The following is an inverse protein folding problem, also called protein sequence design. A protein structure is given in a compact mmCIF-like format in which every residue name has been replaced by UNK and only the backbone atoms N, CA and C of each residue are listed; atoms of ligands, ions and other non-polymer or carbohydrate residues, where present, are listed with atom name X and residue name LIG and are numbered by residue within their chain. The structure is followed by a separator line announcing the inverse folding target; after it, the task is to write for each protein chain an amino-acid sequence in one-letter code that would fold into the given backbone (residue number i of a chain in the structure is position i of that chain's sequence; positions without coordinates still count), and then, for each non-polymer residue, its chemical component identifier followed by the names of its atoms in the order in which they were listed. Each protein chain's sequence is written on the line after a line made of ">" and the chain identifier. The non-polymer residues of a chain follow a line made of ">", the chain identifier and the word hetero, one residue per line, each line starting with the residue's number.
data_IF_487903201598
#
_entry.id   IF_487903201598
#
_cell.length_a   1.000
_cell.length_b   1.000
_cell.length_c   1.000
_cell.angle_alpha   90.00
_cell.angle_beta   90.00
_cell.angle_gamma   90.00
#
_symmetry.space_group_name_H-M   'P 1'
#
loop_
_entity.id
_entity.type
_entity.pdbx_description
1 polymer ?
#
# COMPACT_ATOMS: atom_id res chain seq x y z
N UNK A 1 -94.34 -17.32 30.46
CA UNK A 1 -95.00 -18.07 29.64
C UNK A 1 -94.71 -16.86 27.77
N UNK A 2 -93.62 -18.22 27.01
CA UNK A 2 -93.92 -17.60 25.64
C UNK A 2 -93.31 -16.22 25.09
N UNK A 3 -92.68 -15.78 24.18
CA UNK A 3 -91.73 -15.66 23.26
C UNK A 3 -92.35 -15.02 22.04
N UNK A 4 -92.12 -13.86 21.53
CA UNK A 4 -92.00 -13.60 19.98
C UNK A 4 -90.86 -13.69 19.39
N UNK A 5 -90.66 -14.69 18.20
CA UNK A 5 -89.68 -14.41 17.33
C UNK A 5 -89.27 -13.19 16.65
N UNK A 6 -88.24 -12.54 16.63
CA UNK A 6 -87.70 -11.90 15.64
C UNK A 6 -86.55 -12.49 15.32
N UNK A 7 -86.34 -12.56 13.63
CA UNK A 7 -85.07 -13.55 13.12
C UNK A 7 -84.03 -12.90 12.64
N UNK A 8 -82.73 -13.69 13.51
CA UNK A 8 -81.32 -13.18 12.78
C UNK A 8 -81.50 -12.96 11.36
N UNK A 9 -81.27 -12.03 10.73
CA UNK A 9 -80.45 -11.98 9.30
C UNK A 9 -79.15 -11.70 9.41
N UNK A 10 -78.43 -12.75 8.84
CA UNK A 10 -76.93 -12.48 8.99
C UNK A 10 -76.32 -11.83 7.90
N UNK A 11 -75.46 -10.70 8.19
CA UNK A 11 -74.87 -9.94 7.88
C UNK A 11 -73.12 -10.41 7.39
N UNK A 12 -72.88 -10.91 6.24
CA UNK A 12 -71.66 -10.89 5.45
C UNK A 12 -70.46 -10.04 5.81
N UNK A 13 -69.90 -9.91 6.65
CA UNK A 13 -68.65 -9.29 6.81
C UNK A 13 -67.54 -9.88 6.24
N UNK A 14 -67.33 -9.16 4.51
CA UNK A 14 -66.07 -9.84 3.84
C UNK A 14 -65.15 -8.99 4.62
N UNK A 15 -64.07 -10.02 5.83
CA UNK A 15 -62.35 -9.09 6.18
C UNK A 15 -61.57 -8.92 5.19
N UNK A 16 -61.51 -7.81 4.69
CA UNK A 16 -60.25 -7.21 3.96
C UNK A 16 -59.12 -7.33 4.89
N UNK A 17 -58.26 -8.53 4.61
CA UNK A 17 -56.79 -8.44 5.26
C UNK A 17 -56.10 -7.72 4.39
N UNK A 18 -55.38 -6.67 4.84
CA UNK A 18 -54.66 -5.40 4.19
C UNK A 18 -53.29 -6.29 3.53
N UNK A 19 -53.35 -5.47 2.41
CA UNK A 19 -52.16 -6.50 1.26
C UNK A 19 -50.85 -6.00 1.00
N UNK A 20 -51.04 -4.89 2.36
CA UNK A 20 -49.58 -4.34 2.91
C UNK A 20 -48.69 -4.70 3.57
N UNK A 21 -48.80 -6.17 3.75
CA UNK A 21 -47.83 -7.06 4.75
C UNK A 21 -46.73 -7.53 4.07
N UNK A 22 -47.17 -8.05 2.14
CA UNK A 22 -46.06 -9.42 1.57
C UNK A 22 -45.32 -8.59 0.63
N UNK A 23 -45.89 -7.21 -0.12
CA UNK A 23 -45.41 -5.81 -0.68
C UNK A 23 -43.62 -5.70 -0.05
N UNK A 24 -43.92 -5.25 1.14
CA UNK A 24 -42.10 -4.19 1.53
C UNK A 24 -41.15 -5.47 2.09
N UNK A 25 -41.45 -6.61 2.56
CA UNK A 25 -39.95 -7.87 2.56
C UNK A 25 -39.86 -8.06 1.54
N UNK A 26 -39.98 -8.22 0.10
CA UNK A 26 -38.79 -8.66 -0.97
C UNK A 26 -38.16 -7.17 -1.02
N UNK A 27 -38.42 -6.05 -1.07
CA UNK A 27 -37.72 -4.52 -1.47
C UNK A 27 -36.71 -4.67 0.38
N UNK A 28 -36.91 -5.03 1.63
CA UNK A 28 -36.04 -4.68 3.01
C UNK A 28 -34.90 -6.05 2.58
N UNK A 29 -35.41 -7.00 1.97
CA UNK A 29 -34.24 -8.16 2.05
C UNK A 29 -33.43 -7.77 0.70
N UNK A 30 -33.92 -7.00 -0.54
CA UNK A 30 -32.79 -6.74 -1.53
C UNK A 30 -32.21 -5.19 -0.89
N UNK A 31 -32.87 -4.38 -0.16
CA UNK A 31 -31.83 -3.42 0.76
C UNK A 31 -31.07 -4.21 1.49
N UNK A 32 -31.17 -5.25 2.30
CA UNK A 32 -30.14 -6.23 2.98
C UNK A 32 -29.20 -6.95 2.23
N UNK A 33 -29.34 -7.31 0.98
CA UNK A 33 -28.62 -7.72 0.26
C UNK A 33 -27.66 -6.73 -0.34
N UNK A 34 -28.59 -5.80 -0.71
CA UNK A 34 -27.54 -4.43 -0.83
C UNK A 34 -26.72 -3.96 -0.03
N UNK A 35 -26.54 -4.04 1.05
CA UNK A 35 -25.85 -3.56 2.26
C UNK A 35 -24.58 -4.75 2.78
N UNK A 36 -24.82 -5.85 1.96
CA UNK A 36 -23.57 -6.74 2.17
C UNK A 36 -22.76 -6.86 1.27
N UNK A 37 -23.25 -6.01 0.29
CA UNK A 37 -21.55 -5.83 -0.90
C UNK A 37 -21.03 -4.90 -0.64
N UNK A 38 -20.78 -4.35 0.78
CA UNK A 38 -19.31 -3.71 0.66
C UNK A 38 -18.60 -5.13 1.12
N UNK A 39 -17.86 -4.74 -0.06
CA UNK A 39 -16.47 -5.72 -0.50
C UNK A 39 -15.73 -5.45 -0.13
N UNK A 40 -14.97 -6.20 0.99
CA UNK A 40 -13.63 -5.33 1.89
C UNK A 40 -13.00 -4.89 0.60
N UNK A 41 -12.76 -3.66 0.85
CA UNK A 41 -11.84 -3.25 -0.17
C UNK A 41 -10.15 -3.77 0.37
N UNK A 42 -9.64 -4.68 -0.59
CA UNK A 42 -8.47 -5.51 -0.47
C UNK A 42 -7.56 -4.47 -0.29
N UNK A 43 -6.86 -4.49 1.29
CA UNK A 43 -6.49 -4.47 2.32
C UNK A 43 -4.47 -3.65 1.99
N UNK A 44 -4.44 -4.77 0.57
CA UNK A 44 -3.13 -4.58 0.33
C UNK A 44 -2.24 -3.61 0.03
N UNK A 45 -0.85 -3.80 0.31
CA UNK A 45 0.10 -2.97 0.21
C UNK A 45 1.61 -3.16 -0.52
N UNK A 46 1.89 -2.55 -1.50
CA UNK A 46 3.28 -2.52 -1.92
C UNK A 46 4.72 -3.41 -1.21
N UNK A 47 4.29 -2.71 0.25
CA UNK A 47 5.14 -2.97 1.56
C UNK A 47 4.62 -4.91 1.09
N UNK A 48 4.10 -5.47 0.97
CA UNK A 48 4.21 -7.26 0.78
C UNK A 48 5.00 -7.56 0.12
N UNK A 49 5.17 -6.85 -1.01
CA UNK A 49 6.39 -7.14 -1.70
C UNK A 49 7.57 -7.63 -1.09
N UNK A 50 8.29 -7.02 0.26
CA UNK A 50 9.24 -7.36 1.21
C UNK A 50 8.54 -8.74 1.66
N UNK A 51 7.44 -8.85 1.84
CA UNK A 51 7.10 -10.39 2.41
C UNK A 51 7.20 -11.46 1.45
N UNK A 52 6.59 -11.33 0.32
CA UNK A 52 6.50 -12.25 -0.93
C UNK A 52 7.67 -12.35 -1.81
N UNK A 53 8.18 -10.93 -1.76
CA UNK A 53 9.21 -11.45 -3.19
C UNK A 53 10.41 -11.72 -2.66
N UNK A 54 11.11 -12.01 -1.60
CA UNK A 54 12.07 -12.60 -2.02
C UNK A 54 12.38 -13.99 -2.17
N UNK A 55 11.17 -14.99 -3.08
CA UNK A 55 11.49 -16.43 -3.44
C UNK A 55 10.99 -16.37 -5.18
N UNK A 56 10.17 -14.93 -5.11
CA UNK A 56 9.96 -14.79 -6.75
C UNK A 56 11.03 -14.34 -7.73
N UNK A 57 11.98 -12.99 -6.58
CA UNK A 57 13.16 -12.89 -7.12
C UNK A 57 14.23 -13.50 -7.28
N UNK A 58 14.70 -14.44 -6.53
CA UNK A 58 15.91 -15.62 -6.27
C UNK A 58 16.03 -16.28 -7.11
N UNK A 59 14.39 -16.17 -8.16
CA UNK A 59 14.84 -17.63 -9.79
C UNK A 59 14.29 -16.50 -10.15
N UNK A 60 14.95 -15.58 -10.88
CA UNK A 60 14.58 -14.22 -11.92
C UNK A 60 14.15 -15.01 -13.72
N UNK A 61 15.01 -16.75 -13.66
CA UNK A 61 14.97 -17.45 -14.49
C UNK A 61 13.90 -18.11 -14.88
N UNK A 62 12.99 -18.37 -13.84
CA UNK A 62 11.54 -19.55 -14.08
C UNK A 62 10.49 -17.89 -14.70
N UNK A 63 10.71 -17.25 -14.95
CA UNK A 63 9.74 -15.83 -15.20
C UNK A 63 10.26 -15.69 -16.33
N UNK A 64 11.28 -16.01 -17.37
CA UNK A 64 11.91 -15.89 -18.74
C UNK A 64 11.24 -16.37 -20.00
N UNK A 65 10.59 -17.54 -19.32
CA UNK A 65 10.12 -18.75 -20.33
C UNK A 65 8.51 -19.08 -19.85
N UNK A 66 7.61 -18.53 -20.31
CA UNK A 66 6.01 -18.23 -21.01
C UNK A 66 4.97 -18.64 -20.18
N UNK A 67 5.28 -17.72 -18.75
CA UNK A 67 3.93 -18.39 -17.93
C UNK A 67 3.53 -16.84 -16.75
N UNK A 68 2.80 -16.16 -17.47
CA UNK A 68 1.98 -15.00 -16.97
C UNK A 68 3.21 -13.50 -16.73
N UNK A 69 2.71 -12.34 -16.55
CA UNK A 69 3.85 -11.13 -16.35
C UNK A 69 3.84 -11.10 -14.88
N UNK A 70 4.89 -10.95 -14.47
CA UNK A 70 5.39 -11.09 -12.92
C UNK A 70 4.66 -10.33 -12.07
N UNK A 71 4.30 -8.79 -12.89
CA UNK A 71 3.44 -8.10 -12.04
C UNK A 71 2.06 -8.22 -11.74
N UNK A 72 1.54 -9.76 -12.60
CA UNK A 72 0.13 -9.97 -12.12
C UNK A 72 0.33 -10.95 -10.90
N UNK A 73 1.17 -11.55 -10.56
CA UNK A 73 1.17 -12.45 -9.89
C UNK A 73 1.48 -11.16 -8.39
N UNK A 74 1.91 -10.34 -8.61
CA UNK A 74 2.44 -9.28 -7.26
C UNK A 74 1.08 -8.77 -6.28
N UNK A 75 0.81 -9.21 -5.12
CA UNK A 75 -0.45 -8.57 -4.71
C UNK A 75 -0.58 -7.68 -3.82
N UNK A 76 -0.82 -6.37 -3.49
CA UNK A 76 -0.93 -5.37 -3.30
C UNK A 76 -0.62 -4.16 -3.76
N UNK A 77 -0.29 -4.58 -4.95
CA UNK A 77 -0.06 -3.19 -5.67
C UNK A 77 -1.19 -2.59 -6.82
N UNK A 78 -0.85 -1.29 -6.49
CA UNK A 78 -2.61 -0.39 -6.99
C UNK A 78 -1.99 -0.60 -8.18
N UNK A 79 -3.11 0.01 -9.08
CA UNK A 79 -3.17 0.06 -10.57
C UNK A 79 -1.99 0.96 -11.07
N UNK A 80 -1.88 1.63 -10.01
CA UNK A 80 -0.92 2.58 -10.58
C UNK A 80 0.79 2.36 -10.99
N UNK A 81 0.58 1.23 -9.53
CA UNK A 81 1.79 0.91 -9.15
C UNK A 81 2.36 -0.61 -9.92
N UNK A 82 0.91 -1.38 -10.84
CA UNK A 82 0.88 -2.37 -11.35
C UNK A 82 1.45 -1.63 -12.73
N UNK A 83 1.15 -0.90 -13.52
CA UNK A 83 1.89 0.06 -14.43
C UNK A 83 3.32 -0.06 -14.39
N UNK A 84 3.71 0.34 -13.22
CA UNK A 84 5.17 0.71 -12.80
C UNK A 84 5.72 -0.14 -13.22
N UNK A 85 5.51 -1.26 -12.73
CA UNK A 85 5.83 -2.48 -12.58
C UNK A 85 6.35 -2.98 -13.79
N UNK A 86 5.09 -2.71 -14.90
CA UNK A 86 5.78 -3.16 -15.96
C UNK A 86 6.81 -2.47 -16.84
N UNK A 87 6.95 -1.26 -16.43
CA UNK A 87 7.94 -0.67 -17.50
C UNK A 87 9.23 -0.42 -16.34
N UNK A 88 8.83 -1.00 -15.18
CA UNK A 88 9.91 -1.35 -14.82
C UNK A 88 10.63 -2.30 -13.43
N UNK A 89 10.57 -3.66 -14.31
CA UNK A 89 10.46 -4.75 -14.05
C UNK A 89 12.10 -5.50 -13.21
N UNK A 90 13.13 -5.00 -13.81
CA UNK A 90 14.23 -5.40 -13.14
C UNK A 90 14.41 -4.48 -11.64
N UNK A 91 13.58 -2.76 -11.44
CA UNK A 91 13.84 -2.38 -10.16
C UNK A 91 13.03 -3.51 -9.31
N UNK A 92 11.64 -3.92 -9.49
CA UNK A 92 10.56 -4.88 -8.41
C UNK A 92 12.11 -5.58 -7.54
N UNK A 93 12.76 -5.83 -8.07
CA UNK A 93 13.69 -7.06 -7.43
C UNK A 93 14.17 -5.73 -5.90
N UNK A 94 14.50 -4.64 -6.20
CA UNK A 94 14.67 -3.52 -5.08
C UNK A 94 13.75 -3.22 -4.29
N UNK A 95 12.99 -3.32 -4.98
CA UNK A 95 11.80 -2.49 -4.31
C UNK A 95 11.43 -3.37 -3.44
N UNK A 96 11.20 -4.93 -3.43
CA UNK A 96 10.44 -6.10 -2.84
C UNK A 96 11.78 -5.56 -1.23
N UNK A 97 13.30 -5.82 -1.91
CA UNK A 97 14.12 -6.04 -0.88
C UNK A 97 13.97 -4.58 0.02
N UNK A 98 14.02 -3.85 -0.54
CA UNK A 98 13.98 -2.16 0.14
C UNK A 98 12.51 -2.50 1.44
N UNK A 99 11.84 -2.70 0.91
CA UNK A 99 10.12 -3.22 1.81
C UNK A 99 10.54 -3.78 2.98
N UNK A 100 11.67 -5.00 2.34
CA UNK A 100 11.84 -6.03 3.44
C UNK A 100 12.56 -5.18 4.16
N UNK A 101 13.73 -4.56 3.98
CA UNK A 101 14.46 -3.81 5.01
C UNK A 101 13.81 -2.88 6.20
N UNK A 102 12.73 -2.26 5.37
CA UNK A 102 11.96 -1.17 6.04
C UNK A 102 11.14 -1.52 7.02
N UNK A 103 10.61 -3.12 6.97
CA UNK A 103 9.74 -4.19 7.81
C UNK A 103 10.21 -4.42 9.03
N UNK A 104 12.16 -5.31 8.21
CA UNK A 104 13.11 -5.21 9.57
C UNK A 104 13.43 -4.50 10.49
N UNK A 105 13.43 -3.18 10.14
CA UNK A 105 14.04 -1.97 10.79
C UNK A 105 13.04 -1.76 11.60
N UNK A 106 11.60 -1.49 11.17
CA UNK A 106 11.23 -1.02 11.79
C UNK A 106 10.46 -2.18 13.30
N UNK A 107 10.27 -3.33 12.93
CA UNK A 107 10.77 -4.69 14.24
C UNK A 107 11.68 -4.14 15.40
N UNK A 108 12.86 -3.98 14.26
CA UNK A 108 13.76 -3.88 15.13
C UNK A 108 13.99 -2.42 16.04
N UNK A 109 13.38 -1.41 15.85
CA UNK A 109 13.24 0.01 16.41
C UNK A 109 12.15 0.04 17.48
N UNK A 110 11.04 -0.75 17.50
CA UNK A 110 10.57 -0.97 18.01
C UNK A 110 9.78 -2.31 18.47
N UNK A 111 10.44 -3.41 18.92
CA UNK A 111 11.15 -4.88 19.14
C UNK A 111 10.52 -4.60 21.27
N UNK A 112 10.90 -3.41 21.48
CA UNK A 112 10.36 -3.25 23.31
C UNK A 112 9.25 -2.37 23.23
N UNK A 113 8.39 -2.16 22.12
CA UNK A 113 7.11 -1.60 22.49
C UNK A 113 5.88 -1.92 22.45
N UNK A 114 4.38 -1.65 22.39
CA UNK A 114 3.76 -2.21 22.66
C UNK A 114 2.79 -2.74 21.15
N UNK A 115 3.34 -1.52 20.49
CA UNK A 115 3.20 -2.01 18.93
C UNK A 115 4.79 -2.38 18.47
N UNK A 116 4.89 -3.66 18.16
CA UNK A 116 6.14 -4.19 17.78
C UNK A 116 7.28 -3.80 16.41
N UNK A 117 5.64 -3.73 15.68
CA UNK A 117 6.11 -3.45 14.05
C UNK A 117 5.38 -5.20 13.55
N UNK A 118 5.11 -6.08 14.20
CA UNK A 118 5.36 -7.62 14.09
C UNK A 118 4.11 -7.27 12.86
N UNK A 119 4.37 -7.75 11.72
CA UNK A 119 3.36 -8.24 10.51
C UNK A 119 2.46 -9.67 10.23
N UNK A 120 0.78 -8.64 9.77
CA UNK A 120 0.20 -9.72 9.73
C UNK A 120 0.36 -11.16 8.75
N UNK A 121 -0.17 -12.40 8.77
CA UNK A 121 -0.28 -13.29 7.36
C UNK A 121 -1.25 -12.61 6.12
N UNK A 122 -1.17 -11.34 6.01
CA UNK A 122 -2.16 -11.42 4.73
C UNK A 122 -1.33 -9.75 3.43
N UNK A 123 -1.94 -9.47 2.63
CA UNK A 123 -1.53 -8.20 1.93
C UNK A 123 -1.22 -6.91 2.25
N UNK A 124 -1.79 -6.70 3.70
CA UNK A 124 -1.53 -5.64 4.58
C UNK A 124 -0.14 -5.16 4.80
N UNK A 125 0.53 -6.46 5.28
CA UNK A 125 1.82 -6.18 6.22
C UNK A 125 1.59 -6.22 7.31
N UNK A 126 1.25 -4.88 7.99
CA UNK A 126 0.89 -4.58 9.46
C UNK A 126 -0.54 -4.50 9.90
N UNK A 127 -1.39 -4.68 8.97
CA UNK A 127 -2.97 -5.04 9.68
C UNK A 127 -3.40 -3.66 9.40
N UNK A 128 -4.67 -3.34 10.20
CA UNK A 128 -5.27 -1.79 10.01
C UNK A 128 -4.77 -0.47 10.72
N UNK A 129 -3.29 -0.78 10.73
CA UNK A 129 -2.07 0.03 11.25
C UNK A 129 -1.98 1.03 10.64
N UNK A 130 -1.69 0.48 9.13
CA UNK A 130 -0.96 1.82 8.21
C UNK A 130 -2.46 2.73 7.64
N UNK A 131 -3.99 2.16 8.21
CA UNK A 131 -5.24 2.95 7.85
C UNK A 131 -5.26 3.49 8.71
N UNK A 132 -4.87 3.76 9.82
CA UNK A 132 -5.02 4.57 11.06
C UNK A 132 -3.64 5.59 11.40
N UNK A 133 -4.25 7.34 11.13
CA UNK A 133 -3.24 8.27 11.34
C UNK A 133 -2.51 7.96 11.91
N UNK A 134 -1.60 7.37 12.58
CA UNK A 134 -1.07 7.22 13.86
C UNK A 134 0.63 7.27 13.82
N UNK A 135 1.39 7.99 14.90
CA UNK A 135 2.87 7.95 14.66
C UNK A 135 3.55 6.81 14.01
N UNK A 136 3.10 5.36 14.71
CA UNK A 136 3.29 4.18 14.18
C UNK A 136 3.23 3.72 12.64
N UNK A 137 2.12 4.05 12.25
CA UNK A 137 1.93 4.36 10.52
C UNK A 137 3.19 5.67 9.68
N UNK A 138 2.89 6.53 10.35
CA UNK A 138 4.04 7.88 10.09
C UNK A 138 5.29 6.97 9.76
N UNK A 139 6.18 6.64 10.97
CA UNK A 139 7.10 5.62 10.86
C UNK A 139 6.99 4.61 9.99
N UNK A 140 6.50 3.68 9.50
CA UNK A 140 6.25 2.74 9.00
C UNK A 140 6.44 2.55 7.59
N UNK A 141 5.61 3.57 7.24
CA UNK A 141 5.93 4.72 5.12
C UNK A 141 7.05 5.11 5.33
N UNK A 142 7.76 6.22 6.40
CA UNK A 142 8.99 6.54 6.59
C UNK A 142 10.20 5.12 6.30
N UNK A 143 10.16 4.96 7.01
CA UNK A 143 11.13 3.63 6.84
C UNK A 143 11.11 2.61 6.07
N UNK A 144 9.78 2.36 4.96
CA UNK A 144 9.59 1.69 4.28
C UNK A 144 10.14 2.35 2.61
N UNK A 145 9.72 3.45 2.46
CA UNK A 145 10.15 4.54 1.35
C UNK A 145 11.38 4.60 1.61
N UNK A 146 12.33 4.56 2.85
CA UNK A 146 13.59 4.99 3.13
C UNK A 146 14.59 3.94 2.63
N UNK A 147 13.99 2.61 2.79
CA UNK A 147 15.08 1.40 2.36
C UNK A 147 14.47 1.01 1.02
N UNK A 148 13.41 1.58 -0.09
CA UNK A 148 13.63 1.52 -1.82
C UNK A 148 14.21 2.61 -1.80
N UNK A 149 14.55 3.70 -1.42
CA UNK A 149 15.54 4.40 -2.13
C UNK A 149 16.84 3.63 -1.53
N UNK A 150 17.28 3.07 -0.85
CA UNK A 150 18.56 2.65 -0.59
C UNK A 150 19.09 1.05 -1.25
N UNK A 151 18.18 0.65 -1.52
CA UNK A 151 18.33 -0.37 -2.37
C UNK A 151 18.67 -0.47 -4.20
N UNK A 152 17.25 0.58 -4.45
CA UNK A 152 17.25 0.74 -5.84
C UNK A 152 18.67 2.24 -5.80
N UNK A 153 19.22 2.40 -5.11
CA UNK A 153 20.56 3.46 -5.53
C UNK A 153 22.05 2.47 -4.90
N UNK A 154 21.69 1.42 -4.66
CA UNK A 154 22.97 0.34 -4.28
C UNK A 154 22.72 -1.11 -5.70
N UNK A 155 21.25 -0.61 -6.37
CA UNK A 155 21.57 -1.51 -7.20
C UNK A 155 22.16 -1.20 -8.86
N UNK A 156 21.61 0.22 -8.61
CA UNK A 156 22.10 1.25 -9.80
C UNK A 156 23.94 1.13 -9.51
N UNK A 157 24.51 1.27 -8.57
CA UNK A 157 25.84 1.35 -8.07
C UNK A 157 26.39 0.15 -8.99
N UNK A 158 25.67 -0.94 -8.40
CA UNK A 158 26.39 -2.32 -9.10
C UNK A 158 26.02 -2.91 -10.01
N UNK A 159 25.38 -2.12 -10.76
CA UNK A 159 24.86 -2.63 -12.42
C UNK A 159 24.00 -3.09 -12.69
N UNK A 160 22.87 -3.50 -11.67
CA UNK A 160 21.81 -4.95 -11.56
C UNK A 160 20.85 -4.07 -12.29
N UNK A 161 20.13 -2.68 -12.99
CA UNK A 161 19.47 -1.90 -13.31
C UNK A 161 20.04 -1.05 -14.25
N UNK A 162 19.02 -1.68 -15.64
CA UNK A 162 19.68 -1.05 -16.77
C UNK A 162 18.94 0.52 -17.21
N UNK A 163 18.10 1.23 -16.24
CA UNK A 163 17.62 2.85 -16.51
C UNK A 163 18.89 3.46 -15.89
N UNK A 164 19.56 2.99 -14.84
CA UNK A 164 20.30 3.40 -14.31
C UNK A 164 22.34 3.44 -14.23
N UNK A 165 22.84 4.21 -13.45
CA UNK A 165 24.26 3.43 -13.34
C UNK A 165 25.04 4.71 -12.04
N UNK A 166 26.09 4.39 -11.66
CA UNK A 166 27.28 5.06 -10.55
C UNK A 166 26.38 6.32 -10.23
N UNK A 167 26.60 7.02 -9.11
CA UNK A 167 26.46 8.11 -8.78
C UNK A 167 27.25 9.40 -9.65
N UNK A 168 26.46 10.14 -10.03
CA UNK A 168 27.27 11.26 -10.86
C UNK A 168 28.13 12.60 -9.59
N UNK A 169 28.02 12.14 -8.30
CA UNK A 169 28.09 13.06 -7.00
C UNK A 169 29.88 13.80 -7.31
N UNK A 170 29.70 15.19 -7.25
CA UNK A 170 31.20 15.89 -8.03
C UNK A 170 31.88 14.98 -6.30
N UNK A 171 33.49 15.52 -6.83
CA UNK A 171 34.52 15.41 -5.35
C UNK A 171 33.97 16.42 -4.58
N UNK A 172 33.95 15.69 -3.21
CA UNK A 172 33.72 16.78 -1.98
C UNK A 172 34.84 17.64 -1.67
N UNK A 173 34.28 19.02 -1.51
CA UNK A 173 35.04 20.08 -1.48
C UNK A 173 35.94 19.91 -0.30
N UNK A 174 36.23 19.16 0.74
CA UNK A 174 36.97 19.09 1.66
C UNK A 174 38.15 18.18 1.84
N UNK A 175 37.44 16.98 1.07
CA UNK A 175 38.33 16.17 0.70
C UNK A 175 39.68 16.24 0.35
N UNK A 176 40.74 16.10 1.56
CA UNK A 176 41.97 16.20 1.18
C UNK A 176 42.71 16.13 -0.15
N UNK A 177 43.42 16.90 -0.45
CA UNK A 177 44.21 17.04 -2.17
C UNK A 177 44.93 15.70 -2.54
N UNK A 178 45.58 15.07 -1.54
CA UNK A 178 46.09 14.17 -1.62
C UNK A 178 45.16 12.69 -1.70
N UNK A 179 44.20 12.54 -1.41
CA UNK A 179 43.35 11.26 -1.49
C UNK A 179 42.34 11.65 -2.97
N UNK A 180 42.08 10.83 -4.01
CA UNK A 180 42.05 10.11 -4.74
C UNK A 180 40.22 9.86 -4.86
N UNK A 181 39.61 10.82 -5.65
CA UNK A 181 38.21 10.83 -5.40
C UNK A 181 37.84 9.62 -6.32
N UNK A 182 37.44 8.91 -6.55
CA UNK A 182 36.48 7.82 -7.59
C UNK A 182 35.67 6.82 -7.25
N UNK A 183 35.54 5.61 -7.98
CA UNK A 183 34.78 4.98 -7.57
C UNK A 183 33.26 4.65 -8.01
N UNK A 184 32.56 3.75 -7.90
CA UNK A 184 31.10 3.52 -8.07
C UNK A 184 30.41 3.70 -6.98
N UNK A 185 29.82 5.02 -6.83
CA UNK A 185 29.03 5.42 -5.38
C UNK A 185 27.68 5.21 -5.56
N UNK A 186 26.87 4.86 -4.67
CA UNK A 186 25.12 5.07 -4.94
C UNK A 186 24.48 5.97 -5.39
N UNK A 187 23.58 5.56 -6.47
CA UNK A 187 22.85 6.50 -7.27
C UNK A 187 21.81 7.45 -6.46
N UNK A 188 22.16 8.14 -5.20
CA UNK A 188 20.75 8.06 -4.32
C UNK A 188 19.55 9.44 -5.14
N UNK A 189 20.14 10.16 -5.91
CA UNK A 189 19.50 10.85 -7.02
C UNK A 189 18.20 10.32 -7.92
N UNK A 190 18.67 9.32 -8.63
CA UNK A 190 17.78 8.07 -9.36
C UNK A 190 16.60 7.23 -7.93
N UNK A 191 17.56 6.67 -7.04
CA UNK A 191 16.42 6.12 -5.73
C UNK A 191 15.70 6.90 -5.39
N UNK A 192 15.93 8.28 -5.12
CA UNK A 192 15.14 9.14 -4.65
C UNK A 192 13.58 9.31 -5.88
N UNK A 193 14.26 9.86 -7.16
CA UNK A 193 12.80 10.10 -7.87
C UNK A 193 11.87 8.70 -8.30
N UNK A 194 12.61 7.86 -8.69
CA UNK A 194 12.21 6.44 -8.80
C UNK A 194 11.24 5.73 -7.78
N UNK A 195 11.39 6.12 -5.97
CA UNK A 195 10.80 5.79 -4.90
C UNK A 195 9.46 6.94 -5.03
N UNK A 196 9.96 7.67 -4.79
CA UNK A 196 8.95 9.21 -5.12
C UNK A 196 7.87 8.76 -6.38
N UNK A 197 8.37 8.30 -7.83
CA UNK A 197 6.94 7.75 -8.75
C UNK A 197 6.37 6.37 -8.65
N UNK A 198 7.09 5.59 -7.53
CA UNK A 198 6.49 4.22 -7.20
C UNK A 198 5.79 4.19 -6.22
N UNK A 199 5.93 5.24 -4.76
CA UNK A 199 5.53 4.48 -3.57
C UNK A 199 4.13 5.85 -3.68
N UNK A 200 4.43 6.86 -4.29
CA UNK A 200 3.40 8.09 -4.16
C UNK A 200 2.33 7.70 -4.77
N UNK A 201 2.59 6.50 -6.33
CA UNK A 201 1.45 6.65 -7.32
C UNK A 201 -0.24 6.26 -6.39
N UNK A 202 0.17 5.41 -5.86
CA UNK A 202 -1.45 4.75 -4.88
C UNK A 202 -1.61 5.68 -3.81
N UNK A 203 -1.51 7.15 -3.63
CA UNK A 203 -1.88 8.24 -3.19
C UNK A 203 -2.15 8.87 -4.35
N UNK A 204 -1.64 9.32 -4.95
CA UNK A 204 -1.80 9.97 -6.02
C UNK A 204 -3.12 9.82 -6.86
N UNK A 205 -3.61 8.44 -6.96
CA UNK A 205 -4.35 7.79 -7.98
C UNK A 205 -6.06 8.11 -7.73
N UNK A 206 -5.84 8.03 -6.03
CA UNK A 206 -7.15 8.70 -5.23
C UNK A 206 -7.57 9.82 -5.59
N UNK A 207 -8.36 10.45 -5.72
CA UNK A 207 -8.80 11.74 -5.53
C UNK A 207 -10.05 11.46 -4.40
N UNK A 208 -9.66 12.60 -2.88
CA UNK A 208 -11.25 12.73 -2.37
C UNK A 208 -11.01 13.85 -1.82
N UNK A 209 -12.33 14.11 -1.47
CA UNK A 209 -12.86 15.56 -1.30
C UNK A 209 -12.53 16.46 -0.44
N UNK A 210 -12.37 17.76 -0.62
CA UNK A 210 -11.66 18.69 -0.09
C UNK A 210 -11.80 18.80 2.10
N UNK A 211 -10.63 19.27 2.43
CA UNK A 211 -10.82 18.74 3.86
C UNK A 211 -11.45 17.64 4.63
N UNK A 212 -11.58 16.33 3.91
CA UNK A 212 -12.12 15.15 4.33
C UNK A 212 -10.94 14.36 4.59
N UNK A 213 -11.03 13.72 5.76
CA UNK A 213 -10.09 12.52 6.66
C UNK A 213 -9.40 12.07 6.09
N UNK A 214 -10.08 11.25 4.41
CA UNK A 214 -9.15 10.93 3.64
C UNK A 214 -8.29 11.60 3.03
N UNK A 215 -8.55 12.59 2.51
CA UNK A 215 -7.06 13.86 2.15
C UNK A 215 -6.22 14.03 3.11
N UNK A 216 -6.47 14.36 4.00
CA UNK A 216 -5.66 14.30 5.39
C UNK A 216 -4.79 12.90 5.46
N UNK A 217 -4.89 11.94 5.40
CA UNK A 217 -4.28 10.75 5.33
C UNK A 217 -3.84 10.59 3.78
N UNK A 218 -4.41 11.04 3.31
CA UNK A 218 -3.01 11.12 1.95
C UNK A 218 -2.13 11.93 1.92
N UNK A 219 -2.29 12.85 2.35
CA UNK A 219 -1.49 14.13 2.77
C UNK A 219 -0.55 13.39 3.57
N UNK A 220 -0.73 12.88 4.50
CA UNK A 220 -0.27 12.75 5.91
C UNK A 220 0.78 11.22 4.98
N UNK A 221 0.58 10.49 4.54
CA UNK A 221 1.08 9.55 3.83
C UNK A 221 2.43 9.90 2.69
N UNK A 222 1.52 11.24 2.01
CA UNK A 222 2.99 11.55 0.89
C UNK A 222 3.72 12.37 1.77
N UNK A 223 3.55 12.77 2.88
CA UNK A 223 4.93 13.86 3.89
C UNK A 223 5.24 12.96 4.75
N UNK A 224 5.27 11.64 5.13
CA UNK A 224 6.10 10.43 5.84
C UNK A 224 6.87 10.02 4.65
N UNK A 225 6.21 8.97 3.39
CA UNK A 225 7.19 8.65 2.19
C UNK A 225 8.00 9.85 2.07
N UNK A 226 7.77 11.35 2.24
CA UNK A 226 8.79 12.52 1.54
C UNK A 226 9.89 12.02 2.83
N UNK A 227 9.76 12.26 3.84
CA UNK A 227 10.62 12.48 5.07
C UNK A 227 11.78 11.24 5.03
N UNK A 228 11.09 9.99 4.73
CA UNK A 228 12.10 8.68 4.76
C UNK A 228 12.98 8.81 3.44
N UNK A 229 12.30 9.15 2.04
CA UNK A 229 13.44 9.48 1.43
C UNK A 229 14.18 10.57 1.08
N UNK A 230 14.15 11.47 1.76
CA UNK A 230 15.17 12.51 2.80
C UNK A 230 15.69 12.25 3.26
N UNK A 231 15.90 11.19 4.08
CA UNK A 231 16.70 11.34 5.41
C UNK A 231 18.22 10.51 4.89
N UNK A 232 17.98 9.54 3.61
CA UNK A 232 18.63 8.87 2.64
C UNK A 232 19.57 9.94 2.28
N UNK A 233 18.81 11.06 1.71
CA UNK A 233 19.59 11.90 0.64
C UNK A 233 20.29 13.02 1.63
N UNK A 234 19.98 13.57 2.77
CA UNK A 234 20.52 14.22 3.58
C UNK A 234 21.51 13.10 4.69
N UNK A 235 21.51 12.16 5.09
CA UNK A 235 23.32 11.21 5.18
C UNK A 235 23.79 11.17 4.31
N UNK A 236 23.28 10.81 2.71
CA UNK A 236 24.25 10.97 1.89
C UNK A 236 25.23 11.91 1.94
N UNK A 237 24.43 13.29 1.72
CA UNK A 237 24.75 14.88 1.75
C UNK A 237 26.17 15.13 2.61
N UNK A 238 25.63 14.52 4.02
CA UNK A 238 26.17 14.57 5.13
C UNK A 238 28.14 13.81 5.54
N UNK A 239 27.40 12.63 4.65
CA UNK A 239 29.06 11.96 4.07
C UNK A 239 30.06 12.61 3.45
N UNK A 240 29.78 13.84 2.85
CA UNK A 240 30.39 14.44 1.52
C UNK A 240 30.64 15.80 2.13
N UNK A 241 30.46 15.92 3.51
CA UNK A 241 30.87 17.37 4.18
C UNK A 241 31.59 16.91 4.83
#
# INVERSE_FOLDING_TARGET
>A
MKWNKRRKVAADGAHWIPFVEKVTWPFILLALFFIMDSGATSLGTWMNLGLQGIDVLRNPQAYLLGAQPLCSRLSGLSRGQTKLCYLYQDHMGHVARGARLGIHECQWQFKNRRWNCSTVDDSSVFGPVLNIGSREAAFAHAVAAAGVVHTVSRGCRDGQLSKCGCSRAMRPKNLHRDWIWGGCGDNIEYGYRFTEGFVDVREREVNHLRASREQGRKLMNLHNNEAGRRNISDSHSNDNQ
#
